data_IF_026891978339
#
_entry.id   IF_026891978339
#
_cell.length_a   1.000
_cell.length_b   1.000
_cell.length_c   1.000
_cell.angle_alpha   90.00
_cell.angle_beta   90.00
_cell.angle_gamma   90.00
#
_symmetry.space_group_name_H-M   'P 1'
#
loop_
_entity.id
_entity.type
_entity.pdbx_description
1 polymer ?
#
# COMPACT_ATOMS: atom_id res chain seq x y z
N UNK A 1 -3.53 15.81 -18.03
CA UNK A 1 -4.00 14.45 -17.67
C UNK A 1 -3.74 13.81 -18.96
N UNK A 2 -3.03 12.54 -18.70
CA UNK A 2 -2.68 11.46 -19.49
C UNK A 2 -2.77 10.43 -18.97
N UNK A 3 -3.72 9.61 -19.63
CA UNK A 3 -3.93 8.16 -19.07
C UNK A 3 -3.85 6.88 -20.43
N UNK A 4 -3.39 5.53 -19.70
CA UNK A 4 -3.38 4.35 -20.66
C UNK A 4 -4.33 3.92 -20.97
N UNK A 5 -4.03 3.64 -22.87
CA UNK A 5 -5.12 2.94 -23.25
C UNK A 5 -5.76 1.81 -22.96
N UNK A 6 -7.20 1.33 -23.46
CA UNK A 6 -7.59 0.14 -22.90
C UNK A 6 -6.31 -1.13 -23.49
N UNK A 7 -6.53 -2.27 -22.86
CA UNK A 7 -5.82 -3.25 -22.90
C UNK A 7 -6.93 -4.20 -23.82
N UNK A 8 -7.22 -4.49 -24.81
CA UNK A 8 -7.94 -5.12 -25.88
C UNK A 8 -7.49 -6.71 -25.88
N UNK A 9 -6.60 -6.91 -25.05
CA UNK A 9 -6.25 -8.78 -24.84
C UNK A 9 -6.46 -8.96 -23.27
N UNK A 10 -7.63 -9.88 -22.93
CA UNK A 10 -7.31 -10.44 -21.36
C UNK A 10 -6.03 -11.27 -20.96
N UNK A 11 -5.55 -11.71 -21.76
CA UNK A 11 -4.04 -12.52 -21.40
C UNK A 11 -2.99 -11.69 -21.50
N UNK A 12 -3.06 -10.35 -21.97
CA UNK A 12 -2.17 -9.54 -22.11
C UNK A 12 -1.83 -8.62 -20.24
N UNK A 13 -0.90 -7.80 -20.57
CA UNK A 13 -0.21 -7.31 -19.37
C UNK A 13 0.42 -6.22 -19.97
N UNK A 14 0.27 -4.77 -19.51
CA UNK A 14 1.38 -3.63 -19.78
C UNK A 14 2.15 -2.97 -18.73
N UNK A 15 3.41 -3.24 -19.40
CA UNK A 15 4.22 -2.54 -17.83
C UNK A 15 4.82 -1.62 -18.06
N UNK A 16 4.61 -0.26 -17.31
CA UNK A 16 5.10 0.89 -17.59
C UNK A 16 5.65 1.25 -16.44
N UNK A 17 6.67 1.97 -16.24
CA UNK A 17 7.46 3.26 -15.40
C UNK A 17 7.09 4.59 -16.25
N UNK A 18 6.93 4.96 -15.23
CA UNK A 18 6.39 7.11 -15.28
C UNK A 18 7.59 7.30 -13.95
N UNK A 19 8.51 7.72 -14.68
CA UNK A 19 9.60 8.87 -13.72
C UNK A 19 9.18 10.06 -13.83
N UNK A 20 8.70 10.88 -12.34
CA UNK A 20 8.76 12.27 -12.29
C UNK A 20 10.07 13.01 -12.28
N UNK A 21 10.18 14.39 -12.57
CA UNK A 21 11.21 15.18 -12.13
C UNK A 21 11.13 15.98 -11.86
N UNK A 22 11.16 16.35 -10.48
CA UNK A 22 11.25 17.66 -9.75
C UNK A 22 12.64 18.20 -9.31
N UNK A 23 12.58 19.12 -9.03
CA UNK A 23 13.96 20.09 -8.42
C UNK A 23 13.79 19.83 -6.98
N UNK A 24 15.02 20.07 -6.08
CA UNK A 24 14.78 19.83 -4.98
C UNK A 24 14.04 21.24 -4.02
N UNK A 25 13.82 22.52 -4.56
CA UNK A 25 12.83 23.24 -4.48
C UNK A 25 11.50 23.02 -4.44
N UNK A 26 10.96 21.98 -5.61
CA UNK A 26 9.82 21.68 -5.75
C UNK A 26 9.53 20.86 -4.64
N UNK A 27 9.99 19.38 -4.51
CA UNK A 27 10.44 18.62 -3.19
C UNK A 27 10.41 19.14 -1.94
N UNK A 28 11.29 20.08 -1.55
CA UNK A 28 11.15 20.61 -0.48
C UNK A 28 9.47 21.67 -0.41
N UNK A 29 9.34 22.21 -0.87
CA UNK A 29 8.15 22.95 -1.41
C UNK A 29 6.21 22.03 -0.88
N UNK A 30 6.91 20.83 -1.86
CA UNK A 30 5.92 19.91 -1.76
C UNK A 30 5.81 19.61 -0.29
N UNK A 31 5.11 19.81 0.82
CA UNK A 31 5.01 19.00 1.53
C UNK A 31 3.93 17.91 1.54
N UNK A 32 4.03 17.08 0.39
CA UNK A 32 3.79 15.39 0.31
C UNK A 32 4.61 14.38 1.41
N UNK A 33 3.77 14.58 1.99
CA UNK A 33 4.18 14.40 3.85
C UNK A 33 4.82 12.41 3.53
N UNK A 34 4.57 12.04 2.48
CA UNK A 34 5.79 10.60 1.70
C UNK A 34 6.94 11.18 1.01
N UNK A 35 7.69 11.97 1.04
CA UNK A 35 8.98 11.98 0.91
C UNK A 35 9.60 11.97 1.91
N UNK A 36 10.72 10.54 1.71
CA UNK A 36 11.55 10.20 2.67
C UNK A 36 13.05 10.16 1.89
N UNK A 37 13.81 11.24 2.61
CA UNK A 37 15.44 11.13 2.17
C UNK A 37 15.70 9.42 2.32
N UNK A 38 16.56 9.20 1.23
CA UNK A 38 17.41 7.49 1.09
C UNK A 38 18.15 7.56 0.41
N UNK A 39 19.53 7.39 0.65
CA UNK A 39 20.64 7.42 -0.01
C UNK A 39 21.00 8.65 -0.96
N UNK A 40 20.86 9.84 -0.61
CA UNK A 40 20.76 10.68 -1.11
C UNK A 40 20.01 11.71 -2.08
N UNK A 41 18.89 10.87 -1.86
CA UNK A 41 17.45 11.29 -2.98
C UNK A 41 16.23 11.08 -1.94
N UNK A 42 15.32 11.85 -2.67
CA UNK A 42 14.19 11.94 -2.21
C UNK A 42 13.03 10.74 -2.45
N UNK A 43 12.60 9.78 -1.96
CA UNK A 43 11.55 8.90 -2.36
C UNK A 43 10.06 9.24 -1.90
N UNK A 44 9.45 8.67 -2.92
CA UNK A 44 7.51 8.57 -2.47
C UNK A 44 7.47 7.07 -1.67
N UNK A 45 7.40 7.18 -0.24
CA UNK A 45 6.73 6.38 0.42
C UNK A 45 5.33 6.63 0.46
N UNK A 46 4.72 6.57 -0.65
CA UNK A 46 3.23 6.30 -1.33
C UNK A 46 2.75 4.43 -0.41
N UNK A 47 1.56 4.99 0.19
CA UNK A 47 1.09 3.71 0.25
C UNK A 47 -0.04 3.19 -0.90
N UNK A 48 0.36 1.84 -1.24
CA UNK A 48 -0.70 1.45 -2.43
C UNK A 48 -2.07 1.75 -2.62
N UNK A 49 -2.50 1.91 -3.60
CA UNK A 49 -4.19 2.32 -3.89
C UNK A 49 -4.63 1.09 -2.87
N UNK A 50 -5.95 1.33 -2.02
CA UNK A 50 -6.61 0.27 -1.23
C UNK A 50 -6.89 -0.87 -2.22
N UNK A 51 -6.68 -1.99 -1.47
CA UNK A 51 -7.38 -2.95 -2.58
C UNK A 51 -8.13 -3.64 -1.29
N UNK A 52 -9.51 -4.56 -2.14
CA UNK A 52 -10.38 -5.64 -1.36
C UNK A 52 -10.21 -7.09 -1.82
N UNK A 53 -9.25 -7.89 -1.04
CA UNK A 53 -9.03 -9.04 -1.34
C UNK A 53 -9.65 -10.01 -0.09
N UNK A 54 -10.72 -10.74 -0.60
CA UNK A 54 -10.82 -11.80 0.26
C UNK A 54 -9.62 -12.70 0.68
N UNK A 55 -9.88 -12.85 2.35
CA UNK A 55 -8.74 -13.19 3.24
C UNK A 55 -8.21 -14.87 2.61
N UNK A 56 -9.15 -15.96 2.26
CA UNK A 56 -8.62 -16.99 1.86
C UNK A 56 -7.71 -17.06 0.29
N UNK A 57 -7.62 -15.63 -0.18
CA UNK A 57 -6.51 -15.50 -1.56
C UNK A 57 -5.09 -15.03 -0.72
N UNK A 58 -4.93 -15.21 0.44
CA UNK A 58 -3.65 -15.17 0.93
C UNK A 58 -2.99 -16.74 1.44
N UNK A 59 -1.76 -16.86 1.22
CA UNK A 59 -1.43 -18.09 1.38
C UNK A 59 0.02 -17.78 1.54
N UNK A 60 0.56 -19.50 0.82
CA UNK A 60 2.43 -19.33 1.09
C UNK A 60 2.73 -18.75 -0.17
N UNK A 61 1.89 -19.20 -1.10
CA UNK A 61 2.26 -18.19 -2.51
C UNK A 61 2.36 -17.08 -2.79
N UNK A 62 1.22 -16.33 -1.56
CA UNK A 62 0.83 -15.22 -1.40
C UNK A 62 0.55 -14.37 -0.04
N UNK A 63 1.52 -14.11 0.36
CA UNK A 63 1.69 -13.90 1.81
C UNK A 63 0.45 -12.63 2.21
N UNK A 64 -0.18 -12.56 3.46
CA UNK A 64 -0.58 -10.78 3.67
C UNK A 64 0.29 -9.96 4.15
N UNK A 65 -0.20 -8.79 3.01
CA UNK A 65 1.01 -7.51 3.46
C UNK A 65 0.79 -7.06 4.85
N UNK A 66 1.36 -7.81 5.79
CA UNK A 66 0.96 -7.66 7.48
C UNK A 66 1.27 -5.14 7.18
N UNK A 67 2.40 -5.57 7.03
CA UNK A 67 2.99 -4.28 7.79
C UNK A 67 2.41 -2.79 6.60
N UNK A 68 1.83 -3.48 5.65
CA UNK A 68 1.12 -2.10 4.48
C UNK A 68 -0.41 -2.25 4.88
N UNK A 69 -0.83 -3.09 5.64
CA UNK A 69 -1.75 -3.20 6.84
C UNK A 69 -2.15 -2.43 7.73
N UNK A 70 -1.24 -3.03 8.37
CA UNK A 70 -0.57 -2.06 10.23
C UNK A 70 -0.16 -0.50 9.50
N UNK A 71 0.07 0.11 8.65
CA UNK A 71 0.55 1.15 7.97
C UNK A 71 -0.63 2.04 8.02
N UNK A 72 -2.01 1.04 7.51
CA UNK A 72 -2.85 2.10 7.24
C UNK A 72 -3.90 1.55 7.93
N UNK A 73 -3.99 1.28 8.71
CA UNK A 73 -5.24 0.69 10.07
C UNK A 73 -3.75 0.94 11.40
N UNK A 74 -3.62 2.10 11.54
CA UNK A 74 -2.99 2.93 13.23
C UNK A 74 -3.87 1.52 14.16
N UNK A 75 -4.92 1.75 14.45
CA UNK A 75 -5.66 1.20 15.60
C UNK A 75 -5.02 -0.34 16.21
N UNK A 76 -5.49 -0.88 14.53
CA UNK A 76 -4.80 -2.48 14.90
C UNK A 76 -3.82 -2.46 14.97
N UNK A 77 -2.67 -1.75 14.15
CA UNK A 77 -1.09 -1.86 14.67
C UNK A 77 -0.95 -1.18 16.46
N UNK A 78 -1.62 -0.04 16.57
CA UNK A 78 -1.68 -0.67 18.04
C UNK A 78 -2.04 -1.74 19.25
N UNK A 79 -3.09 -1.86 18.26
CA UNK A 79 -3.74 -3.62 19.58
C UNK A 79 -2.70 -4.90 18.64
N UNK A 80 -2.09 -4.51 18.09
CA UNK A 80 -0.91 -5.76 17.41
C UNK A 80 0.41 -5.56 18.81
N UNK A 81 0.33 -4.12 18.71
CA UNK A 81 2.08 -3.54 19.38
C UNK A 81 1.54 -3.97 20.94
N UNK A 82 0.53 -3.41 21.23
CA UNK A 82 -0.13 -4.12 22.35
C UNK A 82 -0.16 -5.57 23.07
N UNK A 83 -0.46 -6.63 22.20
CA UNK A 83 -0.79 -7.32 22.38
C UNK A 83 -1.92 -8.25 22.24
N UNK A 84 -3.21 -7.39 22.06
CA UNK A 84 -4.50 -7.20 21.91
C UNK A 84 -4.72 -8.54 21.10
N UNK A 85 -3.92 -8.66 19.80
CA UNK A 85 -4.09 -9.16 18.66
C UNK A 85 -2.82 -10.00 18.33
N UNK A 86 -3.28 -10.88 17.69
CA UNK A 86 -1.77 -11.82 17.19
C UNK A 86 -1.15 -11.29 16.18
N UNK A 87 -1.79 -10.68 15.28
CA UNK A 87 -1.46 -9.95 14.10
C UNK A 87 -2.47 -8.86 13.44
N UNK A 88 -2.16 -8.03 12.32
CA UNK A 88 -3.03 -7.51 10.82
C UNK A 88 -3.70 -8.30 10.44
N UNK A 89 -2.83 -9.58 10.03
CA UNK A 89 -3.93 -10.85 8.81
C UNK A 89 -4.70 -11.51 10.35
N UNK A 90 -4.79 -11.38 11.45
CA UNK A 90 -5.97 -12.08 11.98
C UNK A 90 -6.87 -10.98 12.36
N UNK A 91 -6.36 -9.86 12.55
CA UNK A 91 -7.75 -8.42 12.86
C UNK A 91 -8.36 -8.86 11.32
N UNK A 92 -7.98 -9.08 10.25
CA UNK A 92 -8.03 -8.58 8.72
C UNK A 92 -9.35 -10.28 8.46
N UNK A 93 -8.68 -10.78 9.06
CA UNK A 93 -9.58 -12.28 8.34
C UNK A 93 -10.60 -12.68 9.92
N UNK A 94 -10.73 -11.90 10.55
CA UNK A 94 -11.84 -11.96 11.82
C UNK A 94 -12.96 -10.72 11.65
N UNK A 95 -12.58 -9.69 11.39
CA UNK A 95 -13.32 -8.29 11.61
C UNK A 95 -12.66 -7.53 10.41
N UNK A 96 -11.60 -7.27 9.72
CA UNK A 96 -11.65 -6.32 8.74
C UNK A 96 -12.03 -6.36 7.35
N UNK A 97 -11.88 -7.42 6.73
CA UNK A 97 -12.54 -8.03 5.40
C UNK A 97 -14.32 -7.45 5.91
N UNK A 98 -14.98 -7.96 6.58
CA UNK A 98 -15.98 -7.82 6.90
C UNK A 98 -16.13 -5.93 6.85
N UNK A 99 -15.52 -5.52 7.72
CA UNK A 99 -15.88 -4.00 8.27
C UNK A 99 -15.41 -3.67 7.04
N UNK A 100 -14.96 -4.23 5.89
CA UNK A 100 -14.78 -3.20 4.77
C UNK A 100 -13.34 -2.40 5.08
N UNK A 101 -12.19 -2.52 5.81
CA UNK A 101 -11.30 -1.98 6.00
C UNK A 101 -10.33 -2.71 4.47
N UNK A 102 -9.82 -1.71 3.58
CA UNK A 102 -8.78 -2.26 2.71
C UNK A 102 -7.38 -2.52 3.18
N UNK A 103 -6.68 -3.12 2.18
CA UNK A 103 -5.38 -3.41 2.32
C UNK A 103 -4.88 -2.17 1.26
#
# INVERSE_FOLDING_TARGET
MHGGSEIGDPTKTRRSLVCHYFTEADCRKQKDSHLEELNGALWLNRLPPPVYTAPERFGPDRPFPEELYLRRHSDVRAAVAGGAMPSGFHHYQHYGFAEKRPI
#
